data_IF_002501247984
#
_entry.id   IF_002501247984
#
_cell.length_a   1.000
_cell.length_b   1.000
_cell.length_c   1.000
_cell.angle_alpha   90.00
_cell.angle_beta   90.00
_cell.angle_gamma   90.00
#
_symmetry.space_group_name_H-M   'P 1'
#
loop_
_entity.id
_entity.type
_entity.pdbx_description
1 polymer ?
#
# COMPACT_ATOMS: atom_id res chain seq x y z
N UNK A 1 -3.23 12.22 5.69
CA UNK A 1 -2.42 11.19 6.41
C UNK A 1 -3.30 9.94 5.80
N UNK A 2 -2.87 8.55 5.67
CA UNK A 2 -2.96 7.43 4.57
C UNK A 2 -3.62 6.94 5.79
N UNK A 3 -4.91 6.11 5.54
CA UNK A 3 -5.66 5.49 6.51
C UNK A 3 -5.24 3.91 6.50
N UNK A 4 -4.00 3.33 6.73
CA UNK A 4 -4.00 2.02 7.28
C UNK A 4 -4.56 1.24 7.18
N UNK A 5 -6.03 1.38 8.12
CA UNK A 5 -6.84 0.46 8.36
C UNK A 5 -7.64 -0.08 7.02
N UNK A 6 -7.78 0.77 6.08
CA UNK A 6 -8.69 0.91 4.83
C UNK A 6 -7.71 0.25 4.08
N UNK A 7 -6.68 0.46 4.22
CA UNK A 7 -5.12 -0.17 2.94
C UNK A 7 -5.32 -1.96 3.54
N UNK A 8 -5.15 -2.30 4.57
CA UNK A 8 -5.19 -3.54 5.31
C UNK A 8 -6.23 -4.03 5.00
N UNK A 9 -7.72 -3.51 4.84
CA UNK A 9 -9.07 -3.99 4.72
C UNK A 9 -9.56 -3.75 3.11
N UNK A 10 -8.90 -3.19 2.11
CA UNK A 10 -8.31 -3.67 0.23
C UNK A 10 -7.12 -4.98 0.15
N UNK A 11 -6.46 -4.75 1.02
CA UNK A 11 -5.64 -5.65 0.63
C UNK A 11 -5.81 -6.92 0.94
N UNK A 12 -6.78 -7.36 2.04
CA UNK A 12 -7.38 -8.26 2.42
C UNK A 12 -8.40 -8.97 1.47
N UNK A 13 -9.38 -8.07 1.27
CA UNK A 13 -10.43 -8.08 -0.11
C UNK A 13 -9.55 -7.92 -1.16
N UNK A 14 -9.14 -8.32 -1.42
CA UNK A 14 -8.43 -8.43 -3.21
C UNK A 14 -7.79 -10.55 -2.76
N UNK A 15 -7.71 -10.41 -1.91
CA UNK A 15 -6.66 -11.76 -0.77
C UNK A 15 -5.41 -11.73 -1.33
N UNK A 16 -4.77 -11.02 -0.88
CA UNK A 16 -3.25 -10.64 -0.64
C UNK A 16 -2.73 -10.79 0.46
N UNK A 17 -1.70 -11.82 0.76
CA UNK A 17 -0.97 -10.84 1.78
C UNK A 17 -0.21 -9.82 1.71
N UNK A 18 0.62 -9.26 2.75
CA UNK A 18 1.88 -8.79 2.56
C UNK A 18 3.27 -8.93 2.27
N UNK A 19 3.27 -10.27 1.96
CA UNK A 19 4.14 -10.53 1.32
C UNK A 19 4.12 -10.99 -0.53
N UNK A 20 2.79 -10.89 -0.70
CA UNK A 20 2.64 -11.14 -2.03
C UNK A 20 2.60 -9.80 -2.81
N UNK A 21 2.23 -8.63 -2.24
CA UNK A 21 2.53 -7.20 -2.51
C UNK A 21 4.06 -6.85 -2.97
N UNK A 22 4.59 -7.50 -1.55
CA UNK A 22 5.84 -7.61 -1.65
C UNK A 22 6.38 -7.97 -3.05
N UNK A 23 6.21 -9.05 -3.25
CA UNK A 23 6.65 -10.15 -4.59
C UNK A 23 6.14 -9.37 -6.13
N UNK A 24 4.83 -8.92 -5.98
CA UNK A 24 4.11 -8.62 -7.06
C UNK A 24 5.13 -7.21 -7.49
N UNK A 25 5.14 -5.97 -6.34
CA UNK A 25 5.63 -4.70 -6.48
C UNK A 25 7.49 -4.69 -6.93
N UNK A 26 7.76 -6.45 -7.03
CA UNK A 26 9.19 -6.21 -7.56
C UNK A 26 9.54 -6.22 -8.88
N UNK A 27 8.16 -6.13 -9.82
CA UNK A 27 8.49 -6.41 -11.20
C UNK A 27 8.20 -5.31 -11.61
N UNK A 28 9.65 -5.03 -12.47
CA UNK A 28 9.93 -3.53 -13.19
C UNK A 28 8.65 -2.66 -13.61
N UNK A 29 7.71 -3.34 -14.25
CA UNK A 29 6.62 -3.03 -14.14
C UNK A 29 6.02 -1.75 -13.29
N UNK A 30 6.75 -1.70 -12.13
CA UNK A 30 6.21 -0.91 -10.90
C UNK A 30 7.27 0.03 -11.10
N UNK A 31 7.28 1.52 -10.46
CA UNK A 31 7.77 2.22 -10.77
C UNK A 31 9.09 2.28 -9.38
N UNK A 32 8.48 1.41 -8.32
CA UNK A 32 9.19 0.69 -6.91
C UNK A 32 8.37 -0.25 -6.16
N UNK A 33 9.56 -0.82 -5.36
CA UNK A 33 9.13 -2.19 -4.72
C UNK A 33 8.38 -1.90 -3.30
N UNK A 34 7.36 -2.48 -2.81
CA UNK A 34 7.20 -2.23 -1.44
C UNK A 34 7.64 -2.91 -0.48
N UNK A 35 8.55 -2.96 0.65
CA UNK A 35 8.63 -4.02 1.39
C UNK A 35 7.92 -4.93 2.20
N UNK A 36 7.55 -5.82 2.84
CA UNK A 36 6.97 -6.42 3.63
C UNK A 36 6.67 -5.39 4.89
N UNK A 37 7.58 -5.03 4.97
CA UNK A 37 8.14 -4.64 6.75
C UNK A 37 7.41 -2.81 6.45
N UNK A 38 7.71 -2.49 5.04
CA UNK A 38 7.08 -1.20 4.62
C UNK A 38 5.79 -0.79 4.90
N UNK A 39 4.64 -2.49 4.27
CA UNK A 39 3.35 -2.18 4.33
C UNK A 39 2.71 -2.29 5.55
N UNK A 40 3.41 -3.54 6.57
CA UNK A 40 3.40 -3.58 7.79
C UNK A 40 3.05 -2.16 8.84
N UNK A 41 3.89 -1.44 9.05
CA UNK A 41 4.11 -0.14 9.26
C UNK A 41 2.89 1.09 8.96
N UNK A 42 2.78 0.73 7.25
CA UNK A 42 1.75 1.74 7.12
C UNK A 42 0.23 0.87 7.55
N UNK A 43 0.22 -0.14 7.65
CA UNK A 43 -1.07 -0.75 8.06
C UNK A 43 -1.76 0.07 9.44
N UNK A 44 -0.30 -0.19 10.01
CA UNK A 44 -0.26 0.15 11.61
C UNK A 44 -0.63 1.83 11.76
N UNK A 45 -0.47 2.61 10.58
CA UNK A 45 -0.44 3.64 10.71
C UNK A 45 0.73 4.54 11.36
N UNK A 46 1.86 3.67 11.79
CA UNK A 46 3.33 4.08 12.54
C UNK A 46 4.11 4.89 11.34
N UNK A 47 3.89 4.36 9.99
CA UNK A 47 4.49 4.78 8.55
C UNK A 47 4.49 6.51 9.04
N UNK A 48 5.81 6.94 9.10
CA UNK A 48 5.99 8.44 9.17
C UNK A 48 6.49 8.97 7.65
N UNK A 49 6.03 9.75 7.06
CA UNK A 49 6.26 10.28 5.64
C UNK A 49 6.44 9.38 4.61
N UNK A 50 5.51 8.43 4.18
CA UNK A 50 5.65 7.42 3.13
C UNK A 50 5.69 8.21 1.81
N UNK A 51 7.21 7.68 1.10
CA UNK A 51 7.30 7.79 -0.10
C UNK A 51 5.55 8.16 -1.20
N UNK A 52 5.34 9.30 -1.87
CA UNK A 52 5.00 9.54 -2.90
C UNK A 52 4.35 8.28 -3.66
N UNK A 53 5.91 8.46 -4.38
CA UNK A 53 5.75 6.92 -5.55
C UNK A 53 5.30 5.31 -4.56
N UNK A 54 5.89 5.57 -3.89
CA UNK A 54 5.25 4.17 -3.13
C UNK A 54 3.76 4.00 -3.03
N UNK A 55 3.23 5.08 -2.42
CA UNK A 55 1.55 5.12 -2.33
C UNK A 55 0.67 5.16 -3.63
N UNK A 56 1.71 5.56 -4.75
CA UNK A 56 0.97 5.75 -6.12
C UNK A 56 1.09 3.90 -6.30
N UNK A 57 1.91 3.34 -6.24
CA UNK A 57 2.27 1.72 -6.55
C UNK A 57 1.52 0.87 -5.87
N UNK A 58 0.71 1.14 -4.51
CA UNK A 58 0.20 1.00 -3.60
C UNK A 58 -1.53 1.02 -4.07
N UNK A 59 -1.83 2.04 -4.63
CA UNK A 59 -3.28 2.28 -4.96
C UNK A 59 -3.12 1.45 -6.36
N UNK A 60 -2.40 1.22 -6.99
CA UNK A 60 -2.20 0.70 -8.86
C UNK A 60 -2.56 -0.85 -8.61
N UNK A 61 -1.85 -0.97 -7.33
CA UNK A 61 -1.88 -2.52 -6.55
C UNK A 61 -3.18 -3.04 -5.94
N UNK A 62 -3.90 -2.22 -5.33
CA UNK A 62 -5.33 -2.42 -4.71
C UNK A 62 -6.35 -1.34 -5.49
N UNK A 63 -5.88 -1.70 -7.11
CA UNK A 63 -6.88 -0.97 -7.87
C UNK A 63 -7.97 0.08 -7.54
N UNK A 64 -7.30 0.73 -7.01
CA UNK A 64 -8.09 2.18 -6.52
C UNK A 64 -7.49 3.56 -6.27
N UNK A 65 -7.87 3.94 -6.44
CA UNK A 65 -7.13 5.45 -6.28
C UNK A 65 -6.25 6.35 -5.00
N UNK A 66 -5.31 7.18 -5.58
CA UNK A 66 -4.82 7.58 -3.79
C UNK A 66 -5.73 8.24 -3.43
N UNK A 67 -6.49 8.80 -3.33
CA UNK A 67 -7.33 10.05 -2.97
C UNK A 67 -8.30 8.60 -1.84
N UNK A 68 -8.81 7.10 -2.39
CA UNK A 68 -9.28 5.94 -1.97
C UNK A 68 -8.40 5.76 -0.52
N UNK A 69 -7.37 5.99 -0.27
CA UNK A 69 -6.37 5.65 0.67
C UNK A 69 -6.04 6.23 1.71
N UNK A 70 -6.24 7.76 1.66
CA UNK A 70 -6.21 9.08 2.58
C UNK A 70 -7.57 9.02 3.14
N UNK A 71 -7.25 9.29 4.79
CA UNK A 71 -8.07 9.56 5.73
C UNK A 71 -9.18 10.69 4.96
N UNK A 72 -10.34 9.70 4.73
CA UNK A 72 -11.45 11.54 5.14
C UNK A 72 -11.39 12.19 5.95
N UNK A 73 -11.48 13.04 6.12
CA UNK A 73 -11.91 13.93 7.79
C UNK A 73 -13.15 13.83 7.96
#
# INVERSE_FOLDING_TARGET
MLNGKKIRDMRLSLGYTTLDIQNLTKNPKYGTSISKSYLEELERGEKKNPSFNKVVVLAEVLRCTVDELILSA
#
